data_IF_113113123164
#
_entry.id   IF_113113123164
#
_cell.length_a   1.000
_cell.length_b   1.000
_cell.length_c   1.000
_cell.angle_alpha   90.00
_cell.angle_beta   90.00
_cell.angle_gamma   90.00
#
_symmetry.space_group_name_H-M   'P 1'
#
loop_
_entity.id
_entity.type
_entity.pdbx_description
1 polymer ?
#
# COMPACT_ATOMS: atom_id res chain seq x y z
N UNK A 1 13.49 -15.08 27.91
CA UNK A 1 12.44 -15.34 26.63
C UNK A 1 14.35 -15.36 25.70
N UNK A 2 13.90 -16.48 24.48
CA UNK A 2 15.13 -16.73 23.27
C UNK A 2 14.89 -15.66 22.87
N UNK A 3 16.38 -14.92 22.06
CA UNK A 3 16.16 -14.00 21.19
C UNK A 3 15.85 -14.48 20.01
N UNK A 4 15.57 -13.65 18.99
CA UNK A 4 14.89 -13.59 18.01
C UNK A 4 15.89 -14.32 16.81
N UNK A 5 17.31 -13.81 17.29
CA UNK A 5 18.18 -14.41 16.47
C UNK A 5 18.32 -16.40 16.71
N UNK A 6 18.37 -16.33 18.03
CA UNK A 6 18.16 -17.86 18.50
C UNK A 6 17.06 -18.71 18.43
N UNK A 7 15.93 -17.81 18.48
CA UNK A 7 14.38 -18.38 17.45
C UNK A 7 14.68 -18.96 16.17
N UNK A 8 14.90 -18.10 15.22
CA UNK A 8 15.59 -18.33 13.73
C UNK A 8 16.56 -19.62 13.55
N UNK A 9 17.86 -19.36 14.47
CA UNK A 9 18.72 -20.85 14.07
C UNK A 9 18.00 -21.42 14.83
N UNK A 10 17.55 -22.18 15.62
CA UNK A 10 16.71 -23.18 16.18
C UNK A 10 14.95 -23.72 15.26
N UNK A 11 15.14 -23.05 14.21
CA UNK A 11 13.81 -22.93 13.37
C UNK A 11 14.47 -24.12 12.51
N UNK A 12 13.76 -25.53 13.10
CA UNK A 12 13.97 -26.78 12.11
C UNK A 12 13.80 -26.82 10.47
N UNK A 13 14.34 -26.97 9.89
CA UNK A 13 14.05 -26.84 8.32
C UNK A 13 12.69 -28.26 8.04
N UNK A 14 12.21 -27.71 7.00
CA UNK A 14 10.60 -28.23 6.67
C UNK A 14 9.71 -28.81 7.69
N UNK A 15 9.72 -27.74 8.86
CA UNK A 15 8.99 -27.49 9.88
C UNK A 15 8.17 -26.60 9.66
N UNK A 16 6.59 -26.44 10.32
CA UNK A 16 6.04 -25.26 10.92
C UNK A 16 7.00 -24.31 11.54
N UNK A 17 6.45 -22.71 11.80
CA UNK A 17 7.45 -22.02 12.29
C UNK A 17 6.89 -22.04 13.90
N UNK A 18 8.01 -22.15 14.65
CA UNK A 18 7.75 -22.05 16.05
C UNK A 18 6.56 -21.10 16.77
N UNK A 19 5.63 -21.54 17.60
CA UNK A 19 4.79 -20.64 18.16
C UNK A 19 4.86 -19.19 18.96
N UNK A 20 6.31 -19.16 18.94
CA UNK A 20 6.85 -17.89 19.11
C UNK A 20 6.75 -16.93 17.90
N UNK A 21 7.08 -17.60 16.53
CA UNK A 21 6.54 -16.56 15.68
C UNK A 21 5.29 -15.74 15.21
N UNK A 22 4.64 -16.22 15.72
CA UNK A 22 2.75 -16.28 15.94
C UNK A 22 2.84 -15.09 16.72
N UNK A 23 2.93 -15.17 18.23
CA UNK A 23 2.43 -15.09 19.15
C UNK A 23 2.88 -13.78 19.44
N UNK A 24 4.57 -13.57 19.80
CA UNK A 24 5.39 -12.59 20.45
C UNK A 24 5.23 -11.23 19.67
N UNK A 25 4.25 -10.02 20.03
CA UNK A 25 4.55 -8.58 19.41
C UNK A 25 5.58 -8.18 19.23
N UNK A 26 6.89 -8.32 19.76
CA UNK A 26 8.31 -7.83 19.34
C UNK A 26 8.37 -8.53 18.10
N UNK A 27 8.42 -9.58 17.59
CA UNK A 27 8.37 -10.36 15.95
C UNK A 27 7.58 -9.71 15.19
N UNK A 28 6.19 -9.37 15.82
CA UNK A 28 5.02 -9.13 14.88
C UNK A 28 5.65 -7.15 14.64
N UNK A 29 6.12 -6.01 15.32
CA UNK A 29 6.54 -4.93 15.36
C UNK A 29 7.68 -4.95 14.53
N UNK A 30 8.92 -5.47 14.30
CA UNK A 30 9.91 -6.12 13.53
C UNK A 30 8.92 -6.47 11.77
N UNK A 31 8.25 -7.76 11.89
CA UNK A 31 7.80 -7.71 10.08
C UNK A 31 7.11 -7.08 10.17
N UNK A 32 6.55 -5.95 10.84
CA UNK A 32 5.74 -4.58 10.42
C UNK A 32 7.08 -3.81 9.83
N UNK A 33 7.61 -3.35 10.30
CA UNK A 33 9.15 -2.51 10.47
C UNK A 33 9.73 -3.30 8.87
N UNK A 34 10.20 -4.25 8.77
CA UNK A 34 11.40 -5.12 7.85
C UNK A 34 10.64 -5.53 6.31
N UNK A 35 8.99 -5.62 6.81
CA UNK A 35 8.07 -6.68 5.45
C UNK A 35 7.01 -5.68 5.23
N UNK A 36 6.35 -4.89 6.11
CA UNK A 36 5.11 -4.43 5.27
C UNK A 36 5.63 -3.02 5.04
N UNK A 37 6.61 -2.55 6.18
CA UNK A 37 6.82 -1.19 5.34
C UNK A 37 7.91 -0.69 4.14
N UNK A 38 8.96 -2.00 3.94
CA UNK A 38 10.11 -2.09 3.28
C UNK A 38 9.97 -2.99 2.20
N UNK A 39 8.38 -4.09 2.23
CA UNK A 39 8.50 -5.02 0.77
C UNK A 39 7.40 -3.88 -0.38
N UNK A 40 7.14 -4.34 -1.41
CA UNK A 40 6.21 -4.41 -2.76
C UNK A 40 5.03 -4.98 -1.96
N UNK A 41 4.28 -4.11 -1.83
CA UNK A 41 2.88 -4.63 -1.05
C UNK A 41 1.63 -4.52 -2.41
N UNK A 42 1.09 -5.94 -2.83
CA UNK A 42 0.06 -5.60 -3.87
C UNK A 42 -1.09 -4.96 -3.34
N UNK A 43 -1.57 -3.87 -3.68
CA UNK A 43 -2.89 -2.95 -3.34
C UNK A 43 -4.28 -2.61 -3.88
N UNK A 44 -3.85 -3.24 -5.46
CA UNK A 44 -5.18 -3.14 -6.07
C UNK A 44 -4.59 -3.11 -7.78
N UNK A 45 -5.66 -3.44 -8.77
CA UNK A 45 -5.48 -2.95 -10.08
C UNK A 45 -5.91 -1.23 -10.58
N UNK A 46 -5.02 -1.52 -11.50
CA UNK A 46 -4.98 0.08 -12.20
C UNK A 46 -6.90 0.08 -13.00
N UNK A 47 -7.38 -0.71 -12.96
CA UNK A 47 -8.98 -0.88 -13.37
C UNK A 47 -9.59 -0.15 -12.62
N UNK A 48 -9.42 -0.43 -11.00
CA UNK A 48 -10.34 0.45 -10.16
C UNK A 48 -10.07 2.13 -10.27
N UNK A 49 -9.17 2.41 -10.50
CA UNK A 49 -9.20 3.82 -11.10
C UNK A 49 -9.08 4.74 -12.60
N UNK A 50 -10.28 4.03 -13.61
CA UNK A 50 -10.13 4.42 -14.87
C UNK A 50 -9.58 5.46 -15.17
N UNK A 51 -10.37 6.77 -14.53
CA UNK A 51 -10.68 7.72 -14.97
C UNK A 51 -9.73 9.24 -14.17
N UNK A 52 -9.30 9.95 -15.18
CA UNK A 52 -8.24 11.03 -13.84
C UNK A 52 -9.48 11.42 -12.77
N UNK A 53 -8.52 11.45 -11.63
CA UNK A 53 -9.43 11.84 -10.38
C UNK A 53 -9.99 10.77 -9.50
N UNK A 54 -9.83 9.67 -10.19
CA UNK A 54 -10.63 8.22 -9.21
C UNK A 54 -9.32 7.73 -8.49
N UNK A 55 -9.46 7.69 -6.97
CA UNK A 55 -8.84 7.22 -6.30
C UNK A 55 -9.56 6.00 -5.70
N UNK A 56 -8.88 5.36 -4.56
CA UNK A 56 -8.62 4.74 -3.38
C UNK A 56 -8.37 4.91 -2.53
N UNK A 57 -8.50 4.80 -1.18
CA UNK A 57 -7.60 4.72 0.25
C UNK A 57 -6.90 3.20 0.17
N UNK A 58 -5.95 2.96 0.83
CA UNK A 58 -5.13 1.72 1.28
C UNK A 58 -5.11 2.10 2.44
N UNK A 59 -5.66 1.09 3.39
CA UNK A 59 -4.96 1.30 4.79
C UNK A 59 -4.51 -0.07 5.29
N UNK A 60 -3.10 0.27 5.84
CA UNK A 60 -2.62 -0.57 6.62
C UNK A 60 -2.07 -0.23 7.96
N UNK A 61 -2.58 -1.10 8.46
CA UNK A 61 -2.25 -0.81 10.25
C UNK A 61 -2.93 0.75 10.55
N UNK A 62 -1.93 1.59 10.98
CA UNK A 62 -2.20 2.59 11.59
C UNK A 62 -2.00 3.45 10.09
N UNK A 63 -1.86 3.33 8.73
CA UNK A 63 -1.33 4.20 8.35
C UNK A 63 -2.61 4.24 7.20
N UNK A 64 -2.68 5.17 6.55
CA UNK A 64 -3.59 5.38 5.44
C UNK A 64 -3.27 6.52 4.21
N UNK A 65 -3.47 5.63 3.24
CA UNK A 65 -2.87 6.08 1.90
C UNK A 65 -3.66 6.21 0.85
N UNK A 66 -4.01 7.32 -0.31
CA UNK A 66 -4.56 7.84 -1.09
C UNK A 66 -3.87 7.64 -2.57
N UNK A 67 -4.33 6.69 -3.52
CA UNK A 67 -3.66 6.02 -4.47
C UNK A 67 -4.89 6.82 -5.65
N UNK A 68 -4.32 7.47 -6.44
CA UNK A 68 -5.07 8.28 -7.30
C UNK A 68 -4.40 8.63 -9.17
N UNK A 69 -5.29 8.45 -9.82
CA UNK A 69 -5.24 8.62 -11.09
C UNK A 69 -5.10 10.43 -11.27
N UNK A 70 -3.80 10.84 -11.76
CA UNK A 70 -3.22 11.61 -12.07
C UNK A 70 -3.49 12.62 -13.46
N UNK A 71 -3.98 13.75 -13.53
CA UNK A 71 -3.85 14.86 -15.30
C UNK A 71 -3.14 14.19 -15.89
N UNK A 72 -2.34 12.97 -15.71
CA UNK A 72 -1.08 12.75 -16.86
C UNK A 72 -1.19 11.56 -16.66
N UNK A 73 -2.51 11.01 -16.60
CA UNK A 73 -2.86 9.45 -16.54
C UNK A 73 -2.05 8.42 -15.83
N UNK A 74 -0.94 9.18 -15.22
CA UNK A 74 0.32 8.58 -14.02
C UNK A 74 -0.55 8.46 -12.75
N UNK A 75 -0.50 6.93 -12.39
CA UNK A 75 -1.34 7.11 -11.04
C UNK A 75 -0.44 7.04 -9.68
N UNK A 76 -0.34 7.54 -8.69
CA UNK A 76 0.14 8.42 -7.70
C UNK A 76 -0.51 7.68 -6.23
N UNK A 77 0.75 7.78 -5.51
CA UNK A 77 0.65 7.62 -3.79
C UNK A 77 1.02 8.52 -2.86
N UNK A 78 -0.29 8.75 -1.83
CA UNK A 78 0.25 9.87 -0.79
C UNK A 78 -0.53 9.19 0.22
N UNK A 79 0.45 9.56 1.70
CA UNK A 79 -0.23 9.78 2.93
C UNK A 79 -1.44 10.17 3.05
N UNK A 80 -2.68 9.79 3.06
CA UNK A 80 -3.57 10.44 3.52
C UNK A 80 -4.02 11.58 4.98
N UNK A 81 -2.73 11.84 4.60
CA UNK A 81 -2.61 12.77 5.86
C UNK A 81 -1.98 14.15 5.29
N UNK A 82 -2.80 15.66 5.92
CA UNK A 82 -3.01 16.74 5.55
C UNK A 82 -1.45 17.29 6.45
N UNK A 83 -0.59 18.23 5.55
CA UNK A 83 0.58 18.41 6.07
C UNK A 83 0.44 19.61 6.71
N UNK A 84 -0.33 20.22 7.05
CA UNK A 84 -0.73 21.33 7.86
C UNK A 84 -0.66 20.82 9.88
N UNK A 85 -1.63 20.42 9.95
CA UNK A 85 -2.11 19.33 11.35
C UNK A 85 -2.35 17.74 11.48
N UNK A 86 -2.17 17.65 9.81
CA UNK A 86 -2.00 15.97 10.43
C UNK A 86 -3.83 15.36 10.31
N UNK A 87 -4.33 15.85 9.79
CA UNK A 87 -6.04 15.46 9.71
C UNK A 87 -5.78 14.31 8.35
N UNK A 88 -6.85 13.40 8.10
CA UNK A 88 -7.19 12.49 6.93
C UNK A 88 -7.69 13.53 6.02
N UNK A 89 -6.89 13.83 5.30
CA UNK A 89 -7.57 14.32 3.65
C UNK A 89 -9.00 13.70 2.77
N UNK A 90 -8.99 12.49 2.52
CA UNK A 90 -9.47 11.74 1.87
C UNK A 90 -10.38 10.59 2.83
N UNK A 91 -11.53 11.64 3.11
CA UNK A 91 -12.55 10.44 4.36
C UNK A 91 -13.34 8.94 3.96
N UNK A 92 -13.75 9.23 2.37
CA UNK A 92 -14.59 8.29 2.19
C UNK A 92 -13.61 6.67 1.66
N UNK A 93 -13.65 5.75 1.59
CA UNK A 93 -12.77 4.43 0.91
C UNK A 93 -12.67 5.04 -0.87
N UNK A 94 -13.08 5.38 -1.44
CA UNK A 94 -12.94 5.92 -3.57
C UNK A 94 -14.05 7.02 -3.79
N UNK A 95 -13.59 7.38 -4.79
CA UNK A 95 -14.33 8.69 -5.20
C UNK A 95 -13.82 9.32 -6.64
N UNK A 96 -14.20 10.05 -6.80
CA UNK A 96 -13.64 10.95 -8.07
C UNK A 96 -13.44 12.33 -7.99
N UNK A 97 -12.32 12.94 -7.52
CA UNK A 97 -12.08 14.37 -7.42
C UNK A 97 -10.98 15.12 -8.15
N UNK A 98 -11.29 16.32 -8.26
CA UNK A 98 -10.44 17.44 -9.32
C UNK A 98 -8.96 17.52 -8.53
N UNK A 99 -9.01 17.93 -6.98
CA UNK A 99 -8.30 18.33 -6.02
C UNK A 99 -8.06 17.68 -4.52
N UNK A 100 -7.69 17.33 -4.31
CA UNK A 100 -7.64 17.34 -2.93
C UNK A 100 -7.73 18.39 -1.88
N UNK A 101 -8.76 18.02 -0.98
CA UNK A 101 -9.70 19.06 0.05
C UNK A 101 -9.16 18.87 1.57
N UNK A 102 -8.46 19.37 2.31
CA UNK A 102 -8.43 18.85 3.56
C UNK A 102 -9.94 19.87 4.43
N UNK A 103 -10.61 18.40 4.87
CA UNK A 103 -11.98 18.98 5.55
C UNK A 103 -11.92 19.67 6.96
N UNK A 104 -10.74 19.73 7.29
CA UNK A 104 -10.10 20.50 8.65
C UNK A 104 -9.70 22.11 8.28
N UNK A 105 -9.12 22.26 7.70
CA UNK A 105 -8.63 23.76 6.96
C UNK A 105 -8.82 24.55 5.38
N UNK A 106 -9.36 23.78 4.63
CA UNK A 106 -9.31 23.58 3.27
C UNK A 106 -7.89 23.67 2.67
N UNK A 107 -7.01 23.42 3.44
CA UNK A 107 -5.36 23.66 2.57
C UNK A 107 -5.86 22.19 1.46
N UNK A 108 -5.50 22.64 -0.08
CA UNK A 108 -5.64 22.04 -1.22
C UNK A 108 -4.71 21.83 -1.98
N UNK A 109 -4.48 20.19 -2.31
CA UNK A 109 -3.72 20.14 -2.75
C UNK A 109 -4.14 19.25 -4.41
N UNK A 110 -2.97 19.74 -5.46
CA UNK A 110 -3.58 19.34 -6.40
C UNK A 110 -3.20 17.53 -6.79
N UNK A 111 -3.61 16.69 -7.91
CA UNK A 111 -3.77 15.57 -7.86
C UNK A 111 -1.55 14.90 -7.85
N UNK A 112 -1.19 15.89 -8.24
CA UNK A 112 0.12 15.27 -8.51
C UNK A 112 0.91 15.41 -6.97
N UNK A 113 0.20 16.35 -5.82
CA UNK A 113 0.19 16.30 -4.79
C UNK A 113 0.99 17.54 -3.97
N UNK A 114 1.36 18.38 -5.25
CA UNK A 114 1.81 19.79 -4.67
C UNK A 114 0.43 20.59 -4.02
N UNK A 115 1.08 21.29 -3.01
CA UNK A 115 0.06 22.38 -2.45
C UNK A 115 -0.16 23.61 -3.21
N UNK A 116 -1.95 23.46 -3.46
CA UNK A 116 -2.35 24.56 -3.98
C UNK A 116 -2.32 26.06 -3.35
N UNK A 117 -3.60 25.40 -2.58
CA UNK A 117 -4.28 26.68 -1.21
C UNK A 117 -3.90 26.52 -0.07
N UNK A 118 -3.14 26.88 0.62
CA UNK A 118 -3.30 27.27 2.00
C UNK A 118 -3.58 28.92 2.70
N UNK A 119 -4.82 28.30 3.31
CA UNK A 119 -5.27 29.86 3.86
C UNK A 119 -4.39 29.97 5.11
N UNK A 120 -4.22 30.99 5.23
CA UNK A 120 -3.42 31.45 6.60
C UNK A 120 -1.99 31.04 6.64
N UNK A 121 -1.29 30.81 5.19
CA UNK A 121 0.64 30.45 5.51
C UNK A 121 0.45 31.90 5.60
N UNK A 122 1.34 31.86 7.12
CA UNK A 122 2.30 33.46 6.99
C UNK A 122 2.96 33.71 5.69
N UNK A 123 2.84 35.13 5.70
CA UNK A 123 4.16 35.37 4.49
C UNK A 123 5.25 35.17 4.57
N UNK A 124 5.95 34.77 3.66
CA UNK A 124 6.95 34.10 3.34
C UNK A 124 7.58 32.55 3.51
N UNK A 125 6.69 31.89 3.79
CA UNK A 125 6.84 30.13 3.76
C UNK A 125 6.23 29.67 2.35
N UNK A 126 7.39 29.42 1.80
CA UNK A 126 7.16 28.82 0.30
C UNK A 126 6.75 27.38 0.72
N UNK A 127 5.47 27.03 -0.48
CA UNK A 127 4.71 26.09 -0.48
C UNK A 127 5.19 25.17 -1.24
N UNK A 128 6.25 25.21 -1.90
CA UNK A 128 7.53 24.02 -2.22
C UNK A 128 7.77 23.23 -1.21
N UNK A 129 7.96 22.12 -1.19
CA UNK A 129 8.14 21.16 -0.18
C UNK A 129 6.56 20.99 0.99
N UNK A 130 5.88 21.67 1.28
CA UNK A 130 4.83 21.53 1.50
C UNK A 130 3.54 20.78 0.98
N UNK A 131 3.88 19.75 -0.50
CA UNK A 131 3.60 18.84 -0.96
C UNK A 131 3.03 17.25 -0.35
N UNK A 132 2.10 16.81 -0.62
CA UNK A 132 1.20 15.55 0.49
C UNK A 132 2.96 14.98 0.26
N UNK A 133 2.91 13.78 1.42
CA UNK A 133 3.94 12.72 1.01
C UNK A 133 3.59 11.78 0.55
N UNK A 134 4.36 11.85 -1.28
CA UNK A 134 4.89 10.65 -1.82
C UNK A 134 4.57 9.26 -1.15
N UNK A 135 4.21 7.76 -1.54
CA UNK A 135 4.81 6.53 -0.89
C UNK A 135 5.60 6.39 -2.20
N UNK A 136 6.10 5.21 -2.69
CA UNK A 136 6.60 4.66 -3.56
C UNK A 136 4.96 3.73 -4.45
N UNK A 137 5.08 3.47 -5.47
CA UNK A 137 4.37 2.81 -6.24
C UNK A 137 4.60 2.55 -7.86
N UNK A 138 4.30 1.29 -8.08
CA UNK A 138 4.73 1.02 -9.95
C UNK A 138 3.03 0.19 -10.21
N UNK A 139 3.21 0.29 -11.55
CA UNK A 139 2.10 -0.79 -12.35
C UNK A 139 2.62 -2.03 -13.35
N UNK A 140 2.58 -2.67 -12.77
CA UNK A 140 3.40 -3.68 -13.39
C UNK A 140 1.33 -4.56 -13.97
N UNK A 141 1.39 -4.73 -15.18
CA UNK A 141 0.29 -5.64 -16.12
C UNK A 141 -0.40 -5.35 -15.58
N UNK A 142 -0.79 -4.17 -14.71
CA UNK A 142 -2.41 -3.59 -14.60
C UNK A 142 -2.45 -3.92 -13.04
N UNK A 143 -1.61 -4.46 -12.12
CA UNK A 143 -1.02 -4.58 -10.92
C UNK A 143 -0.80 -3.63 -10.21
N UNK A 144 -1.18 -2.59 -8.94
CA UNK A 144 -0.80 -1.51 -8.55
C UNK A 144 -0.34 -1.80 -6.98
N UNK A 145 1.45 -1.38 -7.02
CA UNK A 145 1.86 -1.97 -6.08
C UNK A 145 2.59 -0.62 -5.16
N UNK A 146 2.38 -0.79 -4.06
CA UNK A 146 2.62 0.10 -3.04
C UNK A 146 4.03 -0.42 -2.34
N UNK A 147 5.25 0.75 -1.93
CA UNK A 147 6.25 0.57 -0.95
C UNK A 147 6.59 1.75 0.13
N UNK A 148 6.25 1.63 1.18
CA UNK A 148 6.62 2.66 2.05
C UNK A 148 8.45 3.43 2.30
N UNK A 149 9.16 2.73 1.66
CA UNK A 149 10.06 2.80 1.87
C UNK A 149 10.83 4.05 0.78
N UNK A 150 11.71 4.87 1.30
CA UNK A 150 12.39 6.09 0.64
C UNK A 150 13.19 4.90 -0.78
N UNK A 151 13.71 4.00 -0.29
CA UNK A 151 14.89 3.53 -1.27
C UNK A 151 14.64 2.04 -1.47
N UNK A 152 12.89 1.79 -2.25
CA UNK A 152 12.55 0.06 -2.26
C UNK A 152 13.61 -0.71 -3.46
N UNK A 153 13.30 -2.02 -2.92
CA UNK A 153 13.94 -2.50 -3.67
C UNK A 153 13.67 -2.93 -5.10
N UNK A 154 14.58 -3.36 -6.61
CA UNK A 154 13.95 -3.04 -7.79
C UNK A 154 12.57 -4.21 -7.97
N UNK A 155 12.08 -4.04 -9.32
CA UNK A 155 11.05 -4.52 -9.59
C UNK A 155 11.50 -5.79 -10.63
N UNK A 156 12.68 -5.41 -11.00
CA UNK A 156 12.56 -5.69 -12.29
C UNK A 156 13.10 -7.26 -12.59
N UNK A 157 13.30 -8.12 -11.19
CA UNK A 157 13.39 -9.55 -10.98
C UNK A 157 11.79 -10.12 -10.79
N UNK A 158 10.99 -9.14 -10.09
CA UNK A 158 9.39 -9.32 -10.40
C UNK A 158 8.24 -9.34 -11.89
N UNK A 159 9.34 -8.23 -12.35
CA UNK A 159 9.17 -8.30 -13.79
C UNK A 159 9.02 -8.91 -14.98
N UNK A 160 10.06 -9.45 -14.49
CA UNK A 160 10.65 -10.55 -15.72
C UNK A 160 9.92 -11.86 -15.76
N UNK A 161 9.51 -11.75 -14.24
CA UNK A 161 9.06 -13.52 -14.03
C UNK A 161 7.55 -13.18 -14.11
N UNK A 162 6.94 -12.26 -14.14
CA UNK A 162 5.50 -12.55 -13.90
C UNK A 162 5.18 -11.93 -15.29
N UNK A 163 5.76 -11.19 -16.05
CA UNK A 163 5.19 -10.11 -16.89
C UNK A 163 4.68 -10.99 -18.48
N UNK A 164 5.22 -12.09 -18.88
CA UNK A 164 5.01 -13.36 -19.95
C UNK A 164 3.62 -14.19 -19.79
N UNK A 165 3.79 -14.53 -18.50
CA UNK A 165 2.35 -15.54 -18.11
C UNK A 165 1.19 -14.37 -17.55
N UNK A 166 1.60 -13.38 -17.41
CA UNK A 166 0.32 -12.36 -16.88
C UNK A 166 -0.49 -11.69 -18.60
N UNK A 167 0.60 -11.23 -19.13
CA UNK A 167 0.57 -11.21 -20.71
C UNK A 167 -0.33 -12.56 -21.66
N UNK A 168 -0.01 -13.45 -21.09
CA UNK A 168 -0.71 -14.52 -21.38
C UNK A 168 -2.38 -14.61 -20.88
N UNK A 169 -2.24 -13.83 -20.24
CA UNK A 169 -3.87 -14.34 -19.37
C UNK A 169 -4.36 -12.73 -19.22
N UNK A 170 -3.83 -12.07 -20.01
CA UNK A 170 -4.81 -10.76 -19.92
C UNK A 170 -4.52 -9.83 -18.85
N UNK A 171 -4.12 -10.31 -17.83
CA UNK A 171 -4.27 -9.26 -16.22
C UNK A 171 -4.22 -8.05 -16.62
N UNK A 172 -3.68 -7.22 -17.73
CA UNK A 172 -3.56 -5.38 -17.76
C UNK A 172 -4.74 -5.55 -18.23
N UNK A 173 -6.02 -6.15 -19.26
CA UNK A 173 -7.17 -5.93 -19.11
C UNK A 173 -8.49 -6.60 -18.12
N UNK A 174 -8.28 -7.30 -17.18
CA UNK A 174 -9.05 -7.39 -15.96
C UNK A 174 -9.89 -6.69 -15.37
N UNK A 175 -10.76 -6.09 -15.25
CA UNK A 175 -11.76 -5.68 -13.97
C UNK A 175 -12.01 -6.58 -13.00
N UNK A 176 -12.23 -5.94 -12.11
CA UNK A 176 -12.36 -6.17 -10.56
C UNK A 176 -14.26 -6.75 -10.70
N UNK A 177 -14.60 -8.02 -10.24
CA UNK A 177 -15.56 -8.26 -10.39
C UNK A 177 -16.70 -8.45 -8.94
N UNK A 178 -15.37 -8.67 -8.09
CA UNK A 178 -15.90 -8.17 -6.68
C UNK A 178 -14.98 -8.17 -5.83
N UNK A 179 -14.60 -7.72 -4.57
CA UNK A 179 -14.34 -7.52 -3.82
C UNK A 179 -15.17 -8.27 -2.02
N UNK A 180 -14.03 -9.17 -1.81
CA UNK A 180 -14.62 -10.26 -0.40
C UNK A 180 -13.68 -10.04 0.57
N UNK A 181 -14.04 -9.47 1.59
CA UNK A 181 -13.45 -9.40 2.93
C UNK A 181 -13.49 -10.22 3.87
N UNK A 182 -12.54 -11.20 4.46
CA UNK A 182 -12.72 -12.10 5.47
C UNK A 182 -12.00 -11.66 6.56
N UNK A 183 -12.39 -11.16 7.56
CA UNK A 183 -11.84 -10.93 8.87
C UNK A 183 -11.40 -12.29 9.34
N UNK A 184 -10.13 -12.56 9.81
CA UNK A 184 -9.47 -13.32 10.85
C UNK A 184 -8.76 -12.79 11.74
N UNK A 185 -8.89 -13.43 12.99
CA UNK A 185 -8.35 -13.38 14.26
C UNK A 185 -7.02 -13.82 14.27
N UNK A 186 -6.65 -13.81 13.74
CA UNK A 186 -4.95 -14.45 13.49
C UNK A 186 -4.15 -14.04 13.30
N UNK A 187 -2.68 -14.40 13.34
CA UNK A 187 -1.45 -13.80 12.61
C UNK A 187 -1.42 -14.19 11.38
N UNK A 188 -1.06 -13.03 10.20
CA UNK A 188 -0.92 -12.95 9.09
C UNK A 188 -0.18 -14.33 8.47
N UNK A 189 0.75 -14.40 8.98
CA UNK A 189 1.22 -15.65 8.71
C UNK A 189 0.36 -16.97 8.33
N UNK A 190 -0.34 -17.16 8.96
CA UNK A 190 -1.48 -18.48 9.46
C UNK A 190 -2.37 -18.39 7.85
N UNK A 191 -2.30 -17.23 7.71
CA UNK A 191 -3.56 -17.24 6.35
C UNK A 191 -2.32 -17.06 5.02
N UNK A 192 -0.71 -16.79 4.98
CA UNK A 192 -0.18 -17.01 3.88
C UNK A 192 -0.11 -18.68 3.87
N UNK A 193 0.44 -18.65 5.11
CA UNK A 193 0.28 -20.81 5.46
C UNK A 193 -0.60 -21.10 4.63
N UNK A 194 -1.85 -21.22 4.75
CA UNK A 194 -3.23 -21.56 4.50
C UNK A 194 -3.29 -21.67 3.23
N UNK A 195 -2.99 -20.27 2.39
CA UNK A 195 -3.32 -20.44 0.87
C UNK A 195 -2.26 -20.67 0.29
N UNK A 196 -0.80 -20.88 0.80
CA UNK A 196 0.34 -21.53 0.43
C UNK A 196 0.28 -23.15 0.18
N UNK A 197 -0.59 -23.77 1.18
CA UNK A 197 -1.71 -25.42 1.33
C UNK A 197 -2.24 -25.85 0.39
N UNK A 198 -1.99 -25.93 -0.74
CA UNK A 198 -2.82 -26.45 -1.91
C UNK A 198 -4.15 -28.02 -0.73
N UNK A 199 -3.85 -28.11 -0.18
CA UNK A 199 -4.65 -29.20 0.38
C UNK A 199 -6.73 -28.81 0.55
N UNK A 200 -6.71 -27.78 0.58
CA UNK A 200 -8.54 -26.67 0.92
C UNK A 200 -8.99 -27.33 -0.66
N UNK A 201 -8.06 -27.41 -1.44
CA UNK A 201 -8.36 -26.80 -3.34
C UNK A 201 -9.05 -28.41 -3.15
N UNK A 202 -10.39 -28.80 -3.43
CA UNK A 202 -11.19 -29.63 -3.78
C UNK A 202 -10.30 -30.56 -5.34
N UNK A 203 -10.16 -31.88 -5.35
CA UNK A 203 -9.56 -32.30 -6.61
C UNK A 203 -10.61 -32.51 -7.71
#
# INVERSE_FOLDING_TARGET
MSSIAQLIAQQPVDWSLQQEFYKRVDIYELEIEKIYMDSWLFIGHDSEIPNIGDYFVYNLLSESVIVVRGKDDQIRAYMNVCRHRGSRICLEDRGNIKRFTCPYHAWTYNLDGSLMIAKELENGIKKEGLGLHKCQIAVVEGLILLNFSDQPASLDGLKNVLSEPMEMFGFKDLKIAAHKNYPIDSNWKLAVENYNECYHCAP
#
